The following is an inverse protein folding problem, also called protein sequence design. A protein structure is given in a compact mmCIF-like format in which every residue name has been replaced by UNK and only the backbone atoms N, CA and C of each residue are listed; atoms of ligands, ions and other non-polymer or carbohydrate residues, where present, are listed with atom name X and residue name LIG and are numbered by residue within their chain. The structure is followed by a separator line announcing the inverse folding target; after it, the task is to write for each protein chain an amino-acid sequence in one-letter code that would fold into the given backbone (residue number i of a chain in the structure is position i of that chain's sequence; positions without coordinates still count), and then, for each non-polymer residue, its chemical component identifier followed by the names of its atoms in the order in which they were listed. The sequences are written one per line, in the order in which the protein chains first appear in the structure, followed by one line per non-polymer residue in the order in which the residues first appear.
data_IF_579549191215
#
_entry.id   IF_579549191215
#
_cell.length_a   1.000
_cell.length_b   1.000
_cell.length_c   1.000
_cell.angle_alpha   90.00
_cell.angle_beta   90.00
_cell.angle_gamma   90.00
#
_symmetry.space_group_name_H-M   'P 1'
#
loop_
_entity.id
_entity.type
_entity.pdbx_description
1 polymer ?
#
# COMPACT_ATOMS: atom_id res chain seq x y z
N UNK A 1 -17.76 -4.43 12.69
CA UNK A 1 -17.73 -4.87 11.73
C UNK A 1 -17.69 -4.17 10.54
N UNK A 2 -16.73 -4.38 9.65
CA UNK A 2 -16.84 -3.45 8.40
C UNK A 2 -17.51 -4.13 7.59
N UNK A 3 -18.33 -3.31 6.57
CA UNK A 3 -19.29 -3.82 5.40
C UNK A 3 -18.65 -4.59 4.44
N UNK A 4 -19.53 -5.28 4.31
CA UNK A 4 -19.52 -6.43 2.75
C UNK A 4 -20.26 -5.58 1.88
N UNK A 5 -19.31 -4.89 0.84
CA UNK A 5 -20.23 -3.94 -0.18
C UNK A 5 -20.86 -4.80 -1.13
N UNK A 6 -19.62 -6.44 -1.35
CA UNK A 6 -20.36 -7.27 -2.62
C UNK A 6 -21.78 -7.26 -2.01
N UNK A 7 -22.19 -8.26 -0.70
CA UNK A 7 -23.71 -8.66 -0.07
C UNK A 7 -24.35 -7.35 -0.20
N UNK A 8 -23.77 -6.14 0.08
CA UNK A 8 -25.00 -4.79 0.14
C UNK A 8 -25.50 -4.72 -0.82
N UNK A 9 -24.47 -5.11 -1.97
CA UNK A 9 -25.39 -4.41 -3.56
C UNK A 9 -25.67 -5.49 -4.63
N UNK A 10 -25.58 -7.17 -4.21
CA UNK A 10 -25.93 -8.08 -4.85
C UNK A 10 -25.00 -8.65 -5.68
N UNK A 11 -23.63 -8.23 -5.16
CA UNK A 11 -22.54 -8.59 -6.62
C UNK A 11 -21.72 -9.40 -5.77
N UNK A 12 -20.78 -10.26 -7.11
CA UNK A 12 -20.06 -11.16 -6.71
C UNK A 12 -18.43 -11.46 -6.63
N UNK A 13 -18.63 -10.28 -7.56
CA UNK A 13 -17.05 -9.84 -7.44
C UNK A 13 -16.80 -8.38 -7.13
N UNK A 14 -16.36 -7.89 -6.28
CA UNK A 14 -16.21 -6.54 -6.05
C UNK A 14 -14.62 -6.54 -5.41
N UNK A 15 -14.23 -6.31 -6.19
CA UNK A 15 -11.90 -5.88 -5.46
C UNK A 15 -12.03 -4.52 -4.92
N UNK A 16 -12.15 -5.03 -3.35
CA UNK A 16 -11.22 -3.61 -2.33
C UNK A 16 -9.54 -3.50 -2.68
N UNK A 17 -9.57 -1.83 -3.01
CA UNK A 17 -7.89 -1.94 -3.08
C UNK A 17 -7.43 -0.50 -2.34
N UNK A 18 -6.13 -0.55 -1.63
CA UNK A 18 -5.45 -0.16 -0.90
C UNK A 18 -4.40 -0.03 -1.43
N UNK A 19 -3.48 1.67 -1.35
CA UNK A 19 -1.94 1.65 -1.64
C UNK A 19 -1.23 1.96 0.07
N UNK A 20 -0.25 1.57 -0.06
CA UNK A 20 1.06 1.95 0.90
C UNK A 20 2.55 2.40 0.33
N UNK A 21 2.75 3.17 1.17
CA UNK A 21 4.07 3.66 0.79
C UNK A 21 3.61 5.40 0.44
N UNK A 22 2.69 5.97 -0.12
CA UNK A 22 2.98 7.23 -0.28
C UNK A 22 3.03 8.09 1.19
N UNK A 23 3.95 9.04 0.46
CA UNK A 23 4.75 9.87 1.33
C UNK A 23 6.14 9.41 1.94
N UNK A 24 6.35 8.19 1.77
CA UNK A 24 7.79 7.68 2.42
C UNK A 24 8.92 8.29 1.63
N UNK A 25 9.88 8.40 2.13
CA UNK A 25 11.43 9.02 1.43
C UNK A 25 11.85 7.90 0.80
N UNK A 26 11.75 6.85 0.79
CA UNK A 26 12.47 5.47 0.73
C UNK A 26 11.46 4.01 0.46
N UNK A 27 11.91 3.17 -0.48
CA UNK A 27 10.82 2.18 -0.80
C UNK A 27 10.07 1.94 -1.66
N UNK A 28 9.11 1.20 -2.18
CA UNK A 28 8.35 1.28 -3.11
C UNK A 28 6.73 2.05 -3.04
N UNK A 29 6.12 2.00 -3.62
CA UNK A 29 4.69 1.69 -3.74
C UNK A 29 4.42 0.72 -3.45
N UNK A 30 3.49 -0.33 -2.66
CA UNK A 30 2.85 -0.94 -3.03
C UNK A 30 1.35 -1.33 -2.93
N UNK A 31 0.94 -1.77 -4.02
CA UNK A 31 -0.92 -1.70 -4.13
C UNK A 31 -1.37 -3.09 -4.16
N UNK A 32 -2.82 -3.58 -3.27
CA UNK A 32 -3.22 -4.69 -3.47
C UNK A 32 -4.43 -4.46 -3.88
N UNK A 33 -4.97 -5.61 -4.56
CA UNK A 33 -6.78 -5.86 -4.89
C UNK A 33 -7.18 -7.09 -4.48
N UNK A 34 -8.12 -7.16 -3.59
CA UNK A 34 -8.56 -8.53 -3.04
C UNK A 34 -10.38 -8.70 -3.17
N UNK A 35 -10.70 -9.08 -3.74
CA UNK A 35 -11.96 -10.12 -3.98
C UNK A 35 -12.23 -10.81 -3.05
N UNK A 36 -13.26 -10.61 -1.77
CA UNK A 36 -13.54 -11.56 -0.63
C UNK A 36 -14.92 -12.44 -0.98
N UNK A 37 -14.84 -13.27 -0.46
CA UNK A 37 -16.80 -14.16 -1.29
C UNK A 37 -17.67 -12.93 -0.46
N UNK A 38 -19.10 -12.92 -0.90
CA UNK A 38 -19.91 -11.47 -0.12
C UNK A 38 -20.45 -12.40 1.17
N UNK A 39 -20.67 -13.86 0.67
CA UNK A 39 -20.91 -13.81 2.63
C UNK A 39 -19.64 -13.82 3.78
N UNK A 40 -18.37 -13.34 3.29
CA UNK A 40 -17.15 -13.27 4.50
C UNK A 40 -17.25 -12.38 5.44
N UNK A 41 -17.10 -12.73 6.75
CA UNK A 41 -17.09 -11.57 7.73
C UNK A 41 -15.74 -12.29 8.48
N UNK A 42 -15.55 -11.02 9.19
CA UNK A 42 -14.26 -11.23 9.88
C UNK A 42 -14.21 -9.94 10.85
N UNK A 43 -13.65 -10.08 11.94
CA UNK A 43 -13.45 -9.58 12.93
C UNK A 43 -11.61 -9.21 13.52
N UNK A 44 -10.98 -10.13 12.70
CA UNK A 44 -9.58 -9.93 12.67
C UNK A 44 -9.05 -8.80 11.66
N UNK A 45 -10.02 -8.59 10.77
CA UNK A 45 -9.85 -7.45 9.39
C UNK A 45 -10.45 -6.35 9.92
N UNK A 46 -9.72 -5.44 10.40
CA UNK A 46 -9.81 -4.02 10.96
C UNK A 46 -8.65 -3.14 10.09
N UNK A 47 -8.73 -1.89 10.24
CA UNK A 47 -8.00 -0.67 9.80
C UNK A 47 -6.44 -1.27 10.38
N UNK A 48 -5.59 -1.18 8.98
CA UNK A 48 -3.92 -1.90 9.06
C UNK A 48 -3.25 -1.61 10.29
N UNK A 49 -3.30 0.12 10.12
CA UNK A 49 -3.27 1.05 11.41
C UNK A 49 -3.56 0.55 13.08
N UNK A 50 -4.08 0.39 13.18
CA UNK A 50 -4.71 -0.55 14.63
C UNK A 50 -4.19 -1.92 14.79
N UNK A 51 -3.38 -2.91 13.56
CA UNK A 51 -3.11 -4.27 13.96
C UNK A 51 -2.05 -4.11 13.67
N UNK A 52 -1.02 -3.37 12.84
CA UNK A 52 0.29 -3.10 12.61
C UNK A 52 1.23 -3.00 13.87
N UNK A 53 0.52 -2.63 14.97
CA UNK A 53 1.64 -2.73 16.50
C UNK A 53 1.77 -4.23 17.36
N UNK A 54 0.77 -5.24 16.00
CA UNK A 54 1.63 -6.45 16.87
C UNK A 54 1.51 -7.04 15.41
N UNK A 55 2.80 -7.55 15.29
CA UNK A 55 3.68 -8.69 14.07
C UNK A 55 2.89 -10.19 13.96
N UNK A 56 1.90 -10.82 15.01
CA UNK A 56 1.57 -12.09 14.98
C UNK A 56 -0.21 -11.64 14.72
N UNK A 57 -0.68 -10.72 15.10
CA UNK A 57 -2.09 -9.88 14.57
C UNK A 57 -1.85 -9.64 13.06
N UNK A 58 -1.26 -8.91 12.47
CA UNK A 58 -1.26 -8.46 11.18
C UNK A 58 -0.75 -10.29 10.26
N UNK A 59 -0.11 -10.97 10.87
CA UNK A 59 0.76 -12.28 10.23
C UNK A 59 -0.84 -13.08 10.42
N UNK A 60 -1.42 -13.47 11.26
CA UNK A 60 -3.23 -14.04 11.30
C UNK A 60 -4.22 -13.21 10.52
N UNK A 61 -4.35 -11.76 10.20
CA UNK A 61 -5.04 -11.63 9.34
C UNK A 61 -4.85 -11.37 8.03
N UNK A 62 -3.01 -11.29 7.28
CA UNK A 62 -3.10 -11.67 6.53
C UNK A 62 -3.31 -12.83 5.83
N UNK A 63 -3.02 -13.84 6.72
CA UNK A 63 -3.04 -15.54 6.43
C UNK A 63 -4.96 -15.81 6.40
N UNK A 64 -5.48 -15.33 7.41
CA UNK A 64 -6.35 -15.52 6.73
C UNK A 64 -7.47 -14.65 5.81
N UNK A 65 -6.46 -13.51 5.18
CA UNK A 65 -7.41 -12.91 4.04
C UNK A 65 -6.92 -13.97 2.88
N UNK A 66 -5.54 -14.00 3.14
CA UNK A 66 -5.11 -15.61 1.83
C UNK A 66 -5.49 -16.57 1.58
N UNK A 67 -6.04 -17.04 2.57
CA UNK A 67 -6.96 -18.46 2.50
C UNK A 67 -8.38 -18.27 2.12
N UNK A 68 -9.01 -17.15 2.53
CA UNK A 68 -10.88 -17.11 1.94
C UNK A 68 -10.49 -16.43 0.84
N UNK A 69 -10.05 -15.32 0.62
CA UNK A 69 -10.21 -14.53 -0.86
C UNK A 69 -10.48 -15.34 -2.08
N UNK A 70 -10.78 -14.77 -2.62
CA UNK A 70 -11.54 -15.26 -3.88
C UNK A 70 -10.35 -14.82 -5.85
N UNK A 71 -10.01 -13.95 -5.06
CA UNK A 71 -8.57 -13.32 -5.92
C UNK A 71 -7.47 -12.40 -5.22
N UNK A 72 -6.66 -12.21 -5.14
CA UNK A 72 -5.63 -11.30 -4.53
C UNK A 72 -4.60 -10.89 -5.42
N UNK A 73 -4.31 -10.04 -5.64
CA UNK A 73 -3.03 -9.32 -6.48
C UNK A 73 -2.77 -8.28 -5.80
N UNK A 74 -1.35 -8.28 -5.79
CA UNK A 74 -0.32 -6.94 -4.95
C UNK A 74 1.01 -7.01 -5.96
N UNK A 75 0.85 -5.58 -6.25
CA UNK A 75 2.14 -4.99 -6.90
C UNK A 75 3.31 -3.99 -6.87
N UNK A 76 4.04 -3.89 -6.57
CA UNK A 76 5.02 -2.81 -6.46
C UNK A 76 5.52 -2.48 -7.32
N UNK A 77 5.70 -0.97 -7.08
CA UNK A 77 6.67 -0.01 -8.10
C UNK A 77 7.93 0.42 -7.47
N UNK A 78 9.11 0.28 -7.85
CA UNK A 78 10.62 0.57 -7.26
C UNK A 78 10.91 2.37 -6.79
N UNK A 79 11.46 2.88 -5.93
CA UNK A 79 12.08 3.98 -5.57
C UNK A 79 12.10 4.31 -6.89
N UNK A 80 13.06 3.84 -7.94
CA UNK A 80 13.57 4.08 -9.31
C UNK A 80 12.79 4.65 -10.39
N UNK A 81 12.03 3.83 -10.59
CA UNK A 81 10.78 4.19 -11.65
C UNK A 81 9.43 5.28 -11.07
N UNK A 82 9.52 5.40 -9.45
CA UNK A 82 8.86 6.68 -8.98
C UNK A 82 9.63 8.02 -9.30
N UNK A 83 10.95 7.93 -9.22
CA UNK A 83 11.97 8.73 -9.77
C UNK A 83 11.62 9.30 -10.71
N UNK A 84 11.84 8.45 -11.28
CA UNK A 84 11.96 8.30 -13.47
C UNK A 84 10.55 8.99 -13.77
N UNK A 85 9.34 8.47 -13.15
CA UNK A 85 7.85 8.92 -13.88
C UNK A 85 7.89 9.91 -13.38
N UNK A 86 7.53 10.51 -11.93
CA UNK A 86 6.91 11.27 -10.87
C UNK A 86 6.39 10.51 -9.80
N UNK A 87 5.88 11.24 -9.02
CA UNK A 87 4.82 10.52 -7.89
C UNK A 87 3.21 9.16 -8.69
N UNK A 88 2.09 10.55 -8.98
CA UNK A 88 1.34 10.36 -9.30
C UNK A 88 1.25 8.99 -10.64
N UNK A 89 2.23 9.48 -11.94
CA UNK A 89 1.95 8.46 -12.76
C UNK A 89 2.45 7.26 -12.45
N UNK A 90 3.46 7.11 -11.33
CA UNK A 90 3.77 5.82 -10.97
C UNK A 90 2.87 5.00 -9.85
N UNK A 91 2.04 5.88 -9.22
CA UNK A 91 0.61 5.48 -8.31
C UNK A 91 0.17 4.85 -9.40
N UNK A 92 -0.71 5.71 -10.56
CA UNK A 92 -1.58 5.11 -11.43
C UNK A 92 -1.06 3.95 -12.32
N UNK A 93 0.39 3.73 -12.40
CA UNK A 93 0.83 2.94 -13.35
C UNK A 93 0.44 1.45 -12.08
N UNK A 94 0.42 1.49 -11.04
CA UNK A 94 0.65 0.27 -10.18
C UNK A 94 -0.35 -0.05 -9.59
N UNK A 95 -1.39 1.16 -9.13
CA UNK A 95 -2.56 0.19 -9.40
C UNK A 95 -3.30 -0.36 -10.40
N UNK A 96 -3.02 0.14 -11.47
CA UNK A 96 -3.58 -0.63 -12.81
C UNK A 96 -3.03 -1.91 -13.05
N UNK A 97 -1.64 -1.79 -12.69
CA UNK A 97 -0.80 -3.16 -12.74
C UNK A 97 -2.13 -4.21 -11.86
N UNK A 98 -2.06 -3.50 -10.56
CA UNK A 98 -2.45 -4.38 -9.66
C UNK A 98 -3.89 -5.09 -9.95
N UNK A 99 -4.54 -3.99 -10.65
CA UNK A 99 -5.86 -4.74 -11.40
C UNK A 99 -5.75 -5.56 -12.36
N UNK A 100 -4.82 -5.80 -13.26
CA UNK A 100 -4.72 -6.35 -14.48
C UNK A 100 -3.88 -7.70 -13.82
N UNK A 101 -3.59 -7.52 -12.83
CA UNK A 101 -3.00 -8.81 -12.05
C UNK A 101 -4.05 -9.83 -11.46
N UNK A 102 -5.47 -9.35 -11.27
CA UNK A 102 -6.02 -10.62 -10.46
C UNK A 102 -6.66 -12.00 -11.58
N UNK A 103 -6.44 -12.49 -10.80
CA UNK A 103 -7.10 -13.70 -11.59
C UNK A 103 -8.37 -13.97 -11.72
N UNK A 104 -9.19 -13.27 -11.42
CA UNK A 104 -10.84 -12.97 -11.74
C UNK A 104 -10.97 -11.36 -11.93
N UNK A 105 -11.50 -11.08 -12.92
CA UNK A 105 -12.40 -9.57 -13.84
C UNK A 105 -13.25 -9.27 -12.11
N UNK A 106 -12.99 -8.45 -11.46
CA UNK A 106 -14.18 -7.38 -10.65
C UNK A 106 -15.34 -7.17 -11.54
N UNK A 107 -16.76 -6.76 -11.12
CA UNK A 107 -17.55 -6.85 -11.59
C UNK A 107 -17.89 -5.02 -11.01
N UNK A 108 -16.83 -4.03 -9.95
CA UNK A 108 -16.49 -3.39 -9.24
C UNK A 108 -15.61 -3.17 -8.36
N UNK A 109 -14.81 -1.81 -8.46
CA UNK A 109 -13.77 -1.71 -7.95
C UNK A 109 -14.51 -0.47 -6.66
N UNK A 110 -13.76 -1.00 -5.16
CA UNK A 110 -13.64 -0.08 -4.16
C UNK A 110 -12.68 0.30 -4.23
N UNK A 111 -11.91 1.61 -3.73
CA UNK A 111 -10.51 2.33 -3.66
C UNK A 111 -10.64 3.14 -2.83
N UNK A 112 -9.47 2.87 -1.85
CA UNK A 112 -9.30 4.01 -0.79
C UNK A 112 -8.41 5.18 -1.76
N UNK A 113 -8.67 6.57 -1.23
CA UNK A 113 -8.62 7.75 -1.85
C UNK A 113 -9.37 8.69 -2.55
N UNK A 114 -8.75 9.29 -3.20
CA UNK A 114 -9.37 11.03 -3.95
C UNK A 114 -8.91 10.96 -5.22
N UNK A 115 -7.86 10.05 -5.76
CA UNK A 115 -7.30 10.33 -6.97
C UNK A 115 -6.98 8.45 -7.60
N UNK A 116 -7.49 8.44 -8.64
CA UNK A 116 -7.03 7.38 -9.24
C UNK A 116 -7.63 7.45 -11.22
N UNK A 117 -6.40 7.17 -11.98
CA UNK A 117 -6.35 7.23 -13.48
C UNK A 117 -6.59 6.18 -14.16
N UNK A 118 -7.60 5.40 -14.37
CA UNK A 118 -7.31 3.76 -14.49
C UNK A 118 -7.59 3.55 -16.08
N UNK A 119 -6.66 2.84 -16.81
CA UNK A 119 -6.72 2.81 -17.98
C UNK A 119 -7.50 1.08 -18.44
N UNK A 120 -8.60 1.16 -17.50
CA UNK A 120 -9.67 0.05 -17.87
C UNK A 120 -11.29 0.27 -17.62
N UNK A 121 -12.50 -0.26 -18.40
CA UNK A 121 -13.84 0.10 -18.39
C UNK A 121 -14.27 -0.16 -17.12
N UNK A 122 -13.95 -0.83 -15.99
CA UNK A 122 -14.60 -1.51 -14.72
C UNK A 122 -14.99 -0.24 -14.33
N UNK A 123 -16.08 -0.12 -13.60
CA UNK A 123 -17.02 0.75 -12.85
C UNK A 123 -16.25 0.67 -11.48
N UNK A 124 -16.10 2.28 -10.71
CA UNK A 124 -15.23 2.34 -9.52
C UNK A 124 -15.52 3.27 -8.77
N UNK A 125 -15.65 3.07 -7.82
CA UNK A 125 -15.74 4.42 -6.60
C UNK A 125 -14.52 4.46 -5.75
N UNK A 126 -14.18 5.70 -5.66
CA UNK A 126 -13.31 6.02 -4.53
C UNK A 126 -13.69 6.86 -3.35
N UNK A 127 -13.66 6.42 -2.33
CA UNK A 127 -13.87 6.09 -0.83
C UNK A 127 -12.62 6.58 0.21
N UNK A 128 -13.30 7.75 0.30
CA UNK A 128 -12.21 8.54 1.74
C UNK A 128 -11.83 7.65 2.91
N UNK A 129 -10.95 7.31 3.21
CA UNK A 129 -10.89 6.52 4.64
C UNK A 129 -11.59 4.82 4.47
N UNK A 130 -11.25 4.35 3.30
CA UNK A 130 -12.59 3.10 3.20
C UNK A 130 -12.09 2.16 3.59
N UNK A 131 -10.50 1.48 4.42
CA UNK A 131 -10.17 0.64 4.72
C UNK A 131 -10.97 0.77 6.62
N UNK A 132 -11.34 1.89 6.89
CA UNK A 132 -12.04 1.84 8.31
C UNK A 132 -13.79 1.51 7.63
N UNK A 133 -14.20 1.49 6.56
CA UNK A 133 -15.71 1.44 6.57
C UNK A 133 -15.85 0.13 5.64
N UNK A 134 -14.67 -0.33 4.84
CA UNK A 134 -15.00 -1.71 3.16
C UNK A 134 -14.21 -2.42 4.00
N UNK A 135 -14.57 -3.88 4.21
CA UNK A 135 -14.03 -5.10 4.98
C UNK A 135 -13.17 -5.85 3.42
N UNK A 136 -13.21 -5.58 2.44
CA UNK A 136 -12.61 -5.36 1.23
C UNK A 136 -11.10 -4.66 0.92
N UNK A 137 -11.30 -3.32 1.00
CA UNK A 137 -10.45 -1.92 1.36
C UNK A 137 -9.25 -2.52 2.19
N UNK A 138 -10.20 -2.67 3.18
CA UNK A 138 -8.83 -3.17 4.79
C UNK A 138 -8.20 -4.51 4.16
N UNK A 139 -9.00 -5.43 3.87
CA UNK A 139 -7.97 -6.70 3.42
C UNK A 139 -7.03 -6.26 2.68
N UNK A 140 -7.27 -5.45 1.54
CA UNK A 140 -6.42 -4.94 0.39
C UNK A 140 -5.17 -3.96 0.88
N UNK A 141 -5.66 -2.97 1.88
CA UNK A 141 -4.67 -2.32 3.33
C UNK A 141 -3.11 -3.23 3.88
N UNK A 142 -4.03 -4.97 4.46
CA UNK A 142 -3.60 -5.22 5.32
C UNK A 142 -2.66 -6.17 4.31
N UNK A 143 -2.49 -6.42 3.19
CA UNK A 143 -1.85 -6.95 2.15
C UNK A 143 -1.09 -6.05 1.70
N UNK A 144 -1.12 -5.29 1.28
CA UNK A 144 -0.29 -4.12 0.97
C UNK A 144 0.92 -3.68 1.83
N UNK A 145 0.64 -3.43 3.14
CA UNK A 145 1.03 -3.00 4.41
C UNK A 145 2.06 -4.44 4.74
N UNK A 146 1.72 -5.97 5.10
CA UNK A 146 2.56 -6.56 5.29
C UNK A 146 3.66 -7.05 4.33
N UNK A 147 3.17 -6.90 3.16
CA UNK A 147 4.36 -7.33 2.10
C UNK A 147 5.63 -6.13 1.84
N UNK A 148 4.81 -4.56 1.84
CA UNK A 148 5.54 -3.47 1.83
C UNK A 148 6.88 -3.48 3.17
N UNK A 149 6.18 -4.08 4.70
CA UNK A 149 6.77 -3.84 5.75
C UNK A 149 7.73 -4.95 5.72
N UNK A 150 8.25 -5.94 5.49
CA UNK A 150 8.54 -7.41 5.39
C UNK A 150 9.87 -7.09 4.10
N UNK A 151 9.55 -6.15 3.06
CA UNK A 151 10.57 -5.68 1.98
C UNK A 151 11.54 -4.87 2.87
N UNK A 152 10.84 -3.68 3.22
CA UNK A 152 11.39 -2.75 4.09
C UNK A 152 12.61 -3.20 5.11
N UNK A 153 12.05 -4.52 5.90
CA UNK A 153 13.05 -5.23 6.73
C UNK A 153 14.33 -5.51 6.02
N UNK A 154 14.25 -6.35 5.02
CA UNK A 154 15.17 -6.86 4.17
C UNK A 154 15.89 -5.53 3.86
N UNK A 155 15.37 -4.70 3.11
CA UNK A 155 16.11 -3.24 2.76
C UNK A 155 17.20 -2.65 3.73
N UNK A 156 16.60 -3.05 4.85
CA UNK A 156 16.95 -2.63 6.58
C UNK A 156 18.69 -2.85 6.38
N UNK A 157 18.55 -4.54 6.19
CA UNK A 157 19.53 -5.54 6.56
C UNK A 157 20.74 -4.74 5.18
N UNK A 158 20.79 -4.48 4.55
CA UNK A 158 21.56 -3.61 3.31
C UNK A 158 21.68 -2.25 4.03
N UNK A 159 21.00 -1.53 4.00
CA UNK A 159 21.27 -0.26 4.48
C UNK A 159 20.82 0.12 5.80
N UNK A 160 21.07 -0.14 7.06
CA UNK A 160 21.30 -0.60 8.51
C UNK A 160 21.04 1.42 8.89
N UNK A 161 21.76 2.09 7.94
CA UNK A 161 21.47 3.59 8.86
C UNK A 161 20.59 4.42 8.93
N UNK A 162 19.63 3.72 8.25
CA UNK A 162 18.38 4.68 7.61
C UNK A 162 17.16 4.74 8.60
N UNK A 163 17.11 3.97 9.12
CA UNK A 163 16.22 2.82 10.39
C UNK A 163 14.77 2.38 9.64
N UNK A 164 15.30 1.73 8.12
CA UNK A 164 14.20 1.25 7.53
C UNK A 164 13.34 -0.11 8.12
N UNK A 165 13.76 -0.70 8.86
CA UNK A 165 13.25 -1.47 9.88
C UNK A 165 11.90 -1.07 10.64
N UNK A 166 12.08 -0.11 11.14
CA UNK A 166 11.61 0.79 11.93
C UNK A 166 10.52 1.77 11.22
N UNK A 167 11.02 2.76 10.61
CA UNK A 167 9.85 3.88 10.21
C UNK A 167 9.41 2.85 8.63
N UNK A 168 10.24 2.39 8.35
CA UNK A 168 9.26 1.53 6.84
C UNK A 168 9.77 2.30 5.86
N UNK A 169 10.59 3.05 5.84
CA UNK A 169 10.83 4.49 4.87
C UNK A 169 10.71 5.30 5.22
N UNK A 170 9.67 5.64 5.65
CA UNK A 170 8.71 6.99 6.44
C UNK A 170 9.86 8.09 7.18
N UNK A 171 9.52 9.50 6.81
CA UNK A 171 10.75 10.42 7.76
C UNK A 171 10.47 9.94 8.87
N UNK A 172 11.94 10.08 9.49
CA UNK A 172 12.24 9.51 10.90
C UNK A 172 13.45 10.26 11.25
N UNK A 173 13.79 10.56 12.67
CA UNK A 173 15.19 10.97 13.43
C UNK A 173 16.23 10.33 12.65
N UNK A 174 16.24 8.82 12.30
CA UNK A 174 16.93 8.35 12.01
C UNK A 174 17.23 7.93 10.59
N UNK A 175 16.53 8.36 10.06
CA UNK A 175 16.59 8.65 8.28
C UNK A 175 17.08 10.01 7.93
N UNK A 176 16.37 10.79 9.04
CA UNK A 176 17.49 12.03 8.73
C UNK A 176 18.88 12.21 8.33
N UNK A 177 19.16 11.85 10.00
CA UNK A 177 20.13 11.26 10.57
C UNK A 177 21.18 10.47 9.50
N UNK A 178 20.94 9.56 8.85
CA UNK A 178 21.46 9.20 7.94
C UNK A 178 21.61 9.76 6.87
N UNK A 179 20.58 10.39 6.06
CA UNK A 179 20.39 11.22 5.03
C UNK A 179 21.66 12.05 4.96
N UNK A 180 22.16 12.55 6.16
CA UNK A 180 22.60 14.03 6.53
C UNK A 180 24.58 13.40 6.49
N UNK A 181 24.94 12.17 6.72
CA UNK A 181 25.69 11.25 6.95
C UNK A 181 26.14 10.17 5.81
N UNK A 182 25.58 9.81 5.36
CA UNK A 182 25.74 8.88 4.24
C UNK A 182 24.98 9.43 3.21
N UNK A 183 24.22 10.56 2.98
CA UNK A 183 23.79 10.51 1.35
C UNK A 183 22.59 9.66 1.29
N UNK A 184 22.67 9.69 -0.31
CA UNK A 184 20.77 8.66 -0.36
C UNK A 184 21.42 7.56 -1.13
N UNK A 185 20.81 6.28 -0.83
CA UNK A 185 20.88 5.16 -1.45
C UNK A 185 19.86 4.52 -2.47
N UNK A 186 20.29 4.12 -3.20
CA UNK A 186 18.99 3.36 -3.80
C UNK A 186 17.31 3.51 -4.02
N UNK A 187 17.10 3.13 -2.67
CA UNK A 187 15.98 3.30 -2.04
C UNK A 187 15.26 4.68 -2.15
N UNK A 188 16.32 5.63 -2.45
CA UNK A 188 15.63 6.78 -1.59
C UNK A 188 14.26 7.65 -2.94
N UNK A 189 13.43 8.33 -2.33
CA UNK A 189 12.84 9.28 -3.43
C UNK A 189 12.96 10.18 -3.63
N UNK A 190 13.61 11.11 -4.90
CA UNK A 190 14.37 12.06 -5.17
C UNK A 190 13.41 13.03 -4.49
N UNK A 191 11.77 13.38 -5.13
CA UNK A 191 11.14 14.45 -4.54
C UNK A 191 10.96 14.81 -2.90
N UNK A 192 10.74 13.86 -2.32
CA UNK A 192 10.65 13.51 -0.78
C UNK A 192 11.80 14.03 -0.29
N UNK A 193 12.99 13.58 -0.31
CA UNK A 193 14.35 13.87 0.12
C UNK A 193 14.75 15.65 -0.62
N UNK A 194 14.35 15.78 -1.24
CA UNK A 194 14.62 17.44 -2.01
C UNK A 194 13.63 18.05 -1.40
N UNK A 195 12.67 17.83 -1.44
CA UNK A 195 11.81 18.70 -0.56
C UNK A 195 12.12 18.82 1.15
N UNK A 196 12.56 17.86 1.70
CA UNK A 196 13.29 17.96 3.33
C UNK A 196 14.41 19.02 3.13
N UNK A 197 15.48 18.52 1.80
CA UNK A 197 16.44 19.45 2.09
C UNK A 197 16.51 20.69 1.76
N UNK A 198 15.53 21.44 1.05
CA UNK A 198 15.29 22.73 0.70
C UNK A 198 14.83 23.13 1.88
N UNK A 199 13.99 22.50 2.71
CA UNK A 199 13.46 22.90 4.24
C UNK A 199 14.48 23.50 5.23
N UNK A 200 15.64 22.66 4.94
CA UNK A 200 16.69 22.86 6.17
C UNK A 200 17.76 23.73 5.87
N UNK A 201 17.50 24.42 4.54
CA UNK A 201 18.11 25.45 4.20
C UNK A 201 19.62 24.39 2.86
N UNK A 202 19.75 23.36 3.12
CA UNK A 202 20.51 22.51 2.37
C UNK A 202 20.52 22.94 0.68
N UNK A 203 21.35 23.29 0.47
CA UNK A 203 21.18 23.89 -0.87
C UNK A 203 22.10 22.97 -1.92
N UNK A 204 21.37 21.61 -2.79
CA UNK A 204 21.79 20.42 -3.75
C UNK A 204 22.10 20.85 -4.73
#
# INVERSE_FOLDING_TARGET
MLRNYARENNLKLVAGMDEVGWGAFAGPYVTAAVILPPEFESDLIIDSKLICKSASKMQKAYDLIMDNALSVSCCAISAKDINKMGPQPALDKVLNDTIAGLDKTPEFILMDGSKYNPDHNIPYTLVAKGDNTFLSIAAAAIVAKYRRDAYMVKVHDVYPHYGFNSSKGYGSPKMYEGLKKYGRCPYHRDKYVNSWQENQGIIV
#
